data_IF_076311368936
#
_entry.id   IF_076311368936
#
_cell.length_a   1.000
_cell.length_b   1.000
_cell.length_c   1.000
_cell.angle_alpha   90.00
_cell.angle_beta   90.00
_cell.angle_gamma   90.00
#
_symmetry.space_group_name_H-M   'P 1'
#
loop_
_entity.id
_entity.type
_entity.pdbx_description
1 polymer ?
#
# COMPACT_ATOMS: atom_id res chain seq x y z
N UNK A 1 15.27 -12.65 7.99
CA UNK A 1 14.35 -11.01 7.73
C UNK A 1 13.45 -10.74 8.92
N UNK A 2 14.14 -9.71 10.12
CA UNK A 2 12.72 -9.45 11.25
C UNK A 2 11.76 -8.71 10.63
N UNK A 3 10.62 -8.80 11.24
CA UNK A 3 9.23 -8.00 11.08
C UNK A 3 9.62 -6.30 10.49
N UNK A 4 10.57 -5.97 11.92
CA UNK A 4 10.19 -4.67 12.16
C UNK A 4 11.57 -3.80 10.63
N UNK A 5 11.53 -4.50 10.11
CA UNK A 5 13.22 -4.04 9.23
C UNK A 5 12.16 -4.09 7.68
N UNK A 6 11.42 -5.02 7.36
CA UNK A 6 10.19 -4.79 6.66
C UNK A 6 9.38 -3.71 6.68
N UNK A 7 8.64 -3.40 7.81
CA UNK A 7 7.62 -2.27 8.18
C UNK A 7 8.63 -1.15 7.77
N UNK A 8 9.53 -1.09 8.04
CA UNK A 8 10.46 0.45 7.88
C UNK A 8 10.38 0.53 6.87
N UNK A 9 10.92 -0.54 5.58
CA UNK A 9 10.97 -0.48 3.96
C UNK A 9 9.71 -0.45 3.47
N UNK A 10 8.92 -0.34 3.73
CA UNK A 10 7.53 -0.64 3.54
C UNK A 10 6.69 0.86 3.51
N UNK A 11 7.83 1.88 4.48
CA UNK A 11 7.03 2.74 4.68
C UNK A 11 7.99 3.94 4.05
N UNK A 12 9.02 3.23 4.19
CA UNK A 12 10.27 3.85 2.65
C UNK A 12 9.63 4.25 1.69
N UNK A 13 8.71 2.91 0.79
CA UNK A 13 8.75 2.65 0.06
C UNK A 13 7.52 3.62 -0.31
N UNK A 14 6.57 3.88 0.42
CA UNK A 14 5.28 4.41 0.67
C UNK A 14 5.69 6.00 0.20
N UNK A 15 6.68 6.65 1.04
CA UNK A 15 7.07 8.18 1.02
C UNK A 15 7.71 8.27 -0.28
N UNK A 16 8.77 7.28 -0.88
CA UNK A 16 9.54 7.45 -2.07
C UNK A 16 9.10 7.62 -3.33
N UNK A 17 7.41 6.32 -3.70
CA UNK A 17 6.78 6.64 -4.17
C UNK A 17 6.02 7.88 -4.32
N UNK A 18 5.18 8.84 -2.89
CA UNK A 18 4.67 9.74 -3.02
C UNK A 18 5.14 10.81 -3.66
N UNK A 19 6.70 10.78 -3.11
CA UNK A 19 7.41 12.21 -3.87
C UNK A 19 7.58 11.72 -5.02
N UNK A 20 7.44 10.63 -5.82
CA UNK A 20 7.71 10.45 -7.23
C UNK A 20 9.32 10.39 -7.92
N UNK A 21 10.41 10.31 -6.49
CA UNK A 21 11.80 9.81 -6.18
C UNK A 21 11.77 8.62 -6.54
N UNK A 22 11.39 7.92 -6.99
CA UNK A 22 11.33 6.07 -6.88
C UNK A 22 12.87 6.06 -8.28
N UNK A 23 12.40 6.51 -9.30
CA UNK A 23 13.66 6.23 -10.52
C UNK A 23 13.31 4.79 -11.04
N UNK A 24 14.11 4.79 -11.79
CA UNK A 24 13.83 3.26 -12.40
C UNK A 24 14.32 2.23 -11.09
N UNK A 25 13.72 0.89 -11.40
CA UNK A 25 13.58 -0.24 -10.38
C UNK A 25 15.02 -0.82 -9.94
N UNK A 26 16.58 -0.81 -10.20
CA UNK A 26 17.60 -0.60 -9.96
C UNK A 26 17.77 0.57 -9.32
N UNK A 27 17.74 1.68 -9.23
CA UNK A 27 18.04 3.00 -8.17
C UNK A 27 16.85 2.83 -7.38
N UNK A 28 15.75 2.25 -7.00
CA UNK A 28 14.69 2.26 -6.41
C UNK A 28 15.19 1.47 -5.23
N UNK A 29 15.91 0.48 -5.67
CA UNK A 29 16.27 -1.15 -5.24
C UNK A 29 17.66 -0.60 -4.28
N UNK A 30 18.48 0.26 -4.64
CA UNK A 30 19.45 0.56 -4.38
C UNK A 30 19.04 1.92 -3.30
N UNK A 31 18.20 2.62 -3.31
CA UNK A 31 17.98 3.65 -2.37
C UNK A 31 16.77 3.23 -1.23
N UNK A 32 16.27 1.51 -0.93
CA UNK A 32 16.23 0.98 -0.24
C UNK A 32 16.94 -0.43 0.32
N UNK A 33 18.05 -0.51 0.39
CA UNK A 33 18.92 -1.04 0.45
C UNK A 33 18.88 -2.64 0.04
N UNK A 34 18.41 -2.67 -0.77
CA UNK A 34 17.67 -4.09 -1.35
C UNK A 34 18.05 -4.73 -2.52
N UNK A 35 17.90 -5.43 -2.70
CA UNK A 35 18.13 -6.47 -3.95
C UNK A 35 16.42 -5.91 -4.51
N UNK A 36 16.59 -5.69 -5.95
CA UNK A 36 16.35 -6.03 -6.94
C UNK A 36 14.41 -7.02 -7.06
N UNK A 37 14.99 -8.20 -7.01
CA UNK A 37 13.70 -9.28 -6.23
C UNK A 37 12.98 -8.96 -5.52
N UNK A 38 13.65 -8.40 -4.53
CA UNK A 38 13.15 -8.16 -2.60
C UNK A 38 12.36 -6.50 -2.70
N UNK A 39 13.00 -5.59 -3.94
CA UNK A 39 12.00 -4.62 -4.29
C UNK A 39 10.37 -5.13 -4.87
N UNK A 40 10.73 -5.86 -5.63
CA UNK A 40 9.45 -6.57 -6.40
C UNK A 40 8.14 -7.25 -5.48
N UNK A 41 8.81 -8.24 -4.54
CA UNK A 41 8.24 -8.80 -3.55
C UNK A 41 7.43 -7.68 -2.39
N UNK A 42 8.08 -6.89 -2.30
CA UNK A 42 7.75 -5.28 -1.12
C UNK A 42 6.66 -4.88 -2.46
N UNK A 43 6.42 -4.59 -3.70
CA UNK A 43 6.02 -3.83 -4.52
C UNK A 43 4.58 -4.86 -4.55
N UNK A 44 4.70 -6.08 -4.50
CA UNK A 44 3.57 -6.29 -4.46
C UNK A 44 3.16 -6.99 -3.38
N UNK A 45 3.82 -7.01 -2.49
CA UNK A 45 2.88 -6.68 -0.93
C UNK A 45 2.03 -5.60 -0.51
N UNK A 46 2.76 -4.47 -1.21
CA UNK A 46 2.24 -3.49 -0.99
C UNK A 46 0.66 -3.40 -1.74
N UNK A 47 0.80 -3.57 -3.51
CA UNK A 47 -0.65 -4.36 -3.90
C UNK A 47 -1.73 -4.95 -3.38
N UNK A 48 -0.81 -6.31 -2.69
CA UNK A 48 -2.41 -7.12 -1.80
C UNK A 48 -2.42 -6.16 -1.00
N UNK A 49 -1.55 -5.21 -0.10
CA UNK A 49 -2.36 -4.59 1.12
C UNK A 49 -3.51 -3.21 0.61
N UNK A 50 -3.74 -3.14 -0.48
CA UNK A 50 -4.97 -2.63 -1.72
C UNK A 50 -3.96 -1.42 -2.50
N UNK A 51 -2.67 -1.53 -2.22
CA UNK A 51 -1.45 -0.04 -3.26
C UNK A 51 -1.66 -0.21 -4.47
N UNK A 52 -2.39 0.41 -5.49
CA UNK A 52 -2.94 0.58 -6.63
C UNK A 52 -1.32 1.34 -7.03
N UNK A 53 -0.42 1.09 -7.54
CA UNK A 53 0.79 1.26 -8.13
C UNK A 53 0.97 1.07 -9.47
N UNK A 54 1.33 1.85 -10.57
CA UNK A 54 1.63 1.94 -11.63
C UNK A 54 3.50 2.41 -11.87
N UNK A 55 4.00 2.12 -12.75
CA UNK A 55 5.45 2.29 -13.60
C UNK A 55 5.15 3.21 -14.39
N UNK A 56 5.32 4.49 -14.19
CA UNK A 56 5.16 5.29 -15.71
C UNK A 56 6.85 5.50 -16.20
N UNK A 57 6.36 5.31 -17.68
CA UNK A 57 7.72 5.08 -18.77
C UNK A 57 8.21 6.03 -18.74
N UNK A 58 7.45 7.12 -19.08
CA UNK A 58 7.92 8.34 -19.69
C UNK A 58 9.00 9.34 -18.46
N UNK A 59 8.35 9.13 -17.17
CA UNK A 59 9.30 9.31 -15.89
C UNK A 59 10.33 8.29 -15.58
N UNK A 60 9.89 7.54 -15.89
CA UNK A 60 10.66 6.49 -15.06
C UNK A 60 10.75 6.29 -13.69
N UNK A 61 9.19 6.45 -12.88
CA UNK A 61 9.00 6.48 -11.85
C UNK A 61 7.23 5.49 -11.59
N UNK A 62 7.87 4.94 -10.27
CA UNK A 62 6.47 4.60 -9.61
C UNK A 62 5.84 5.27 -9.03
N UNK A 63 4.41 5.45 -9.30
CA UNK A 63 3.06 6.77 -9.02
C UNK A 63 2.07 5.45 -8.35
N UNK A 64 1.35 6.28 -7.54
CA UNK A 64 0.36 5.83 -7.27
C UNK A 64 -0.79 6.23 -8.36
N UNK A 65 -1.92 5.09 -7.99
CA UNK A 65 -2.83 5.61 -9.60
C UNK A 65 -3.96 6.57 -8.43
N UNK A 66 -4.41 6.43 -7.14
CA UNK A 66 -5.07 7.10 -6.19
C UNK A 66 -4.04 7.54 -5.22
N UNK A 67 -4.37 8.66 -5.05
CA UNK A 67 -3.89 9.55 -3.54
C UNK A 67 -3.77 8.82 -2.57
N UNK A 68 -3.38 7.50 -1.99
CA UNK A 68 -3.14 6.57 -0.63
C UNK A 68 -1.88 7.38 0.01
N UNK A 69 -1.99 6.53 1.33
CA UNK A 69 -1.05 6.85 2.26
C UNK A 69 -0.96 5.17 2.68
N UNK A 70 0.21 4.67 3.13
CA UNK A 70 0.55 3.67 4.37
C UNK A 70 0.45 4.25 5.42
N UNK A 71 -0.44 3.74 6.45
CA UNK A 71 -0.48 3.49 7.94
C UNK A 71 -0.34 2.56 8.70
N UNK A 72 0.65 1.78 9.57
CA UNK A 72 0.67 0.83 10.09
C UNK A 72 1.54 1.33 12.04
N UNK A 73 0.40 0.93 13.04
CA UNK A 73 0.77 1.18 14.01
C UNK A 73 -0.68 1.33 14.67
N UNK A 74 -0.59 1.26 16.26
CA UNK A 74 -1.58 0.96 17.04
C UNK A 74 -1.38 2.59 17.32
N UNK A 75 -3.19 2.70 17.54
CA UNK A 75 -3.93 3.87 17.47
C UNK A 75 -4.66 4.13 18.70
N UNK A 76 -4.17 5.30 19.41
CA UNK A 76 -5.09 5.45 21.28
C UNK A 76 -6.46 5.41 20.45
N UNK A 77 -7.63 4.52 20.91
CA UNK A 77 -8.98 4.51 20.73
C UNK A 77 -9.25 4.66 21.96
N UNK A 78 -10.21 5.99 22.20
CA UNK A 78 -10.94 6.15 23.91
C UNK A 78 -12.04 5.12 24.13
N UNK A 79 -12.05 4.30 25.29
CA UNK A 79 -12.51 3.22 25.79
C UNK A 79 -14.00 3.66 25.44
N UNK A 80 -15.27 4.51 25.22
CA UNK A 80 -16.32 4.72 24.87
C UNK A 80 -16.39 4.24 23.40
N UNK A 81 -15.86 4.28 22.81
CA UNK A 81 -15.71 3.33 20.87
C UNK A 81 -15.30 2.05 21.31
N UNK A 82 -14.74 1.06 22.08
CA UNK A 82 -14.17 -0.44 22.57
C UNK A 82 -15.41 -0.89 22.47
N UNK A 83 -16.60 -0.43 22.89
CA UNK A 83 -18.03 -1.30 23.16
C UNK A 83 -18.28 -1.64 21.85
N UNK A 84 -18.17 -1.51 20.79
CA UNK A 84 -18.56 -1.80 19.76
C UNK A 84 -18.23 -3.46 19.11
N UNK A 85 -17.22 -3.64 19.49
CA UNK A 85 -16.55 -4.87 19.05
C UNK A 85 -16.94 -6.19 20.07
N UNK A 86 -18.27 -6.47 20.43
CA UNK A 86 -19.03 -7.44 21.03
C UNK A 86 -20.32 -8.04 19.87
N UNK A 87 -19.64 -8.80 19.07
CA UNK A 87 -20.20 -9.80 18.49
C UNK A 87 -21.10 -9.30 17.03
N UNK A 88 -21.42 -8.55 16.50
CA UNK A 88 -22.50 -8.14 15.66
C UNK A 88 -21.62 -7.87 14.14
N UNK A 89 -21.45 -9.41 12.97
CA UNK A 89 -21.67 -9.61 11.61
C UNK A 89 -23.07 -8.20 11.15
N UNK A 90 -22.24 -6.90 10.96
CA UNK A 90 -23.20 -6.31 10.59
C UNK A 90 -22.03 -5.66 9.49
N UNK A 91 -22.61 -6.03 7.84
CA UNK A 91 -21.86 -5.20 7.08
C UNK A 91 -22.47 -3.44 7.10
N UNK A 92 -21.57 -2.94 7.80
CA UNK A 92 -22.08 -1.26 7.79
C UNK A 92 -21.30 -0.31 8.41
N UNK A 93 -20.45 0.28 7.51
CA UNK A 93 -20.04 1.80 7.75
C UNK A 93 -18.82 2.17 8.53
N UNK A 94 -17.83 2.02 7.57
CA UNK A 94 -16.49 2.94 7.93
C UNK A 94 -16.69 4.23 8.94
N UNK A 95 -16.24 4.77 9.72
CA UNK A 95 -16.87 6.16 10.13
C UNK A 95 -15.47 7.08 9.51
N UNK A 96 -16.68 8.43 8.68
CA UNK A 96 -15.98 9.46 7.85
C UNK A 96 -14.89 10.04 8.36
N UNK A 97 -13.65 9.61 7.43
CA UNK A 97 -12.49 10.35 7.69
C UNK A 97 -13.24 11.68 7.12
N UNK A 98 -12.61 13.21 7.38
CA UNK A 98 -12.97 14.74 7.16
C UNK A 98 -12.48 14.89 5.77
N UNK A 99 -13.15 14.72 4.09
CA UNK A 99 -12.48 14.66 3.29
C UNK A 99 -12.36 13.75 1.64
N UNK A 100 -12.65 12.89 2.04
CA UNK A 100 -12.15 11.91 1.16
C UNK A 100 -13.89 11.51 0.58
N UNK A 101 -14.04 11.76 -0.92
CA UNK A 101 -15.45 11.25 -1.69
C UNK A 101 -15.27 10.09 -1.47
N UNK A 102 -16.26 9.36 -1.02
CA UNK A 102 -16.86 7.35 -0.99
C UNK A 102 -16.83 7.19 -2.87
N UNK A 103 -15.89 6.82 -2.92
CA UNK A 103 -16.39 5.92 -4.54
C UNK A 103 -16.31 4.41 -3.32
N UNK A 104 -17.53 3.56 -3.54
CA UNK A 104 -17.74 2.48 -3.82
C UNK A 104 -16.72 1.44 -4.69
N UNK A 105 -16.18 1.11 -4.43
CA UNK A 105 -15.70 0.13 -5.45
C UNK A 105 -16.01 -1.12 -4.41
N UNK A 106 -16.93 -2.21 -4.48
CA UNK A 106 -17.02 -3.95 -4.53
C UNK A 106 -15.67 -4.15 -5.55
N UNK A 107 -14.41 -4.19 -5.34
CA UNK A 107 -13.70 -4.97 -5.86
C UNK A 107 -13.99 -6.83 -5.64
N UNK A 108 -14.89 -7.03 -6.59
CA UNK A 108 -15.04 -8.48 -7.22
C UNK A 108 -13.89 -9.36 -7.57
N UNK A 109 -13.22 -10.02 -7.13
CA UNK A 109 -11.79 -11.24 -7.44
C UNK A 109 -12.02 -11.25 -8.41
N UNK A 110 -11.88 -10.53 -9.64
CA UNK A 110 -11.51 -11.17 -11.07
C UNK A 110 -10.14 -10.79 -12.20
N UNK A 111 -8.84 -10.66 -11.56
CA UNK A 111 -8.18 -10.97 -12.90
C UNK A 111 -7.07 -11.72 -12.89
N UNK A 112 -6.95 -12.95 -13.33
CA UNK A 112 -5.85 -13.27 -13.73
C UNK A 112 -4.34 -12.50 -14.14
N UNK A 113 -3.99 -12.66 -13.36
CA UNK A 113 -1.95 -12.01 -13.61
C UNK A 113 -1.37 -13.28 -14.60
N UNK A 114 -1.42 -12.84 -16.17
CA UNK A 114 -0.65 -13.42 -16.69
C UNK A 114 1.03 -12.73 -16.32
N UNK A 115 2.16 -13.78 -15.83
CA UNK A 115 3.05 -12.67 -15.84
C UNK A 115 4.00 -13.17 -17.71
N UNK A 116 4.41 -11.80 -17.95
CA UNK A 116 4.83 -12.16 -19.14
C UNK A 116 6.32 -12.94 -18.93
N UNK A 117 5.92 -14.34 -19.83
CA UNK A 117 7.13 -15.09 -19.88
C UNK A 117 8.67 -13.93 -20.66
N UNK A 118 9.05 -13.82 -19.89
CA UNK A 118 10.76 -13.91 -20.95
C UNK A 118 11.53 -15.35 -21.59
#
# INVERSE_FOLDING_TARGET
MSFNKQQTRLQQLDRLIRMRCTGNAGEFAQKLEISQSSLFLLLQTAKELGAEIHFNHYRCTYEYENPMRFTCGFEVIDRERLHQTRGDISCGELPNLPGKKKHSFLFRISKNYTTPKF
#
